data_IF_598743294256
#
_entry.id   IF_598743294256
#
_cell.length_a   1.000
_cell.length_b   1.000
_cell.length_c   1.000
_cell.angle_alpha   90.00
_cell.angle_beta   90.00
_cell.angle_gamma   90.00
#
_symmetry.space_group_name_H-M   'P 1'
#
loop_
_entity.id
_entity.type
_entity.pdbx_description
1 polymer ?
#
# COMPACT_ATOMS: atom_id res chain seq x y z
N UNK A 1 -43.95 24.64 41.69
CA UNK A 1 -43.09 23.73 41.32
C UNK A 1 -43.26 22.61 40.73
N UNK A 2 -43.26 23.09 39.28
CA UNK A 2 -43.08 21.93 37.96
C UNK A 2 -42.47 21.90 36.81
N UNK A 3 -41.53 20.43 37.57
CA UNK A 3 -40.87 19.72 37.20
C UNK A 3 -40.40 19.29 35.44
N UNK A 4 -40.17 20.21 34.37
CA UNK A 4 -40.22 19.74 33.15
C UNK A 4 -38.92 18.71 32.86
N UNK A 5 -39.22 17.50 33.37
CA UNK A 5 -38.13 16.62 33.01
C UNK A 5 -38.21 16.63 31.52
N UNK A 6 -37.77 17.14 30.68
CA UNK A 6 -37.13 17.09 29.23
C UNK A 6 -36.66 15.82 29.43
N UNK A 7 -36.90 14.95 28.74
CA UNK A 7 -36.41 13.52 28.55
C UNK A 7 -35.00 13.98 26.94
N UNK A 8 -34.10 13.78 27.85
CA UNK A 8 -33.19 13.62 26.68
C UNK A 8 -33.39 12.90 25.47
N UNK A 9 -33.34 12.87 24.26
CA UNK A 9 -33.92 12.34 23.66
C UNK A 9 -32.25 12.00 23.07
N UNK A 10 -32.06 10.07 23.36
CA UNK A 10 -30.72 10.04 23.00
C UNK A 10 -30.57 9.72 21.51
N UNK A 11 -29.24 10.45 21.15
CA UNK A 11 -28.86 10.56 20.27
C UNK A 11 -28.57 9.75 18.96
N UNK A 12 -30.20 9.42 18.04
CA UNK A 12 -30.19 8.13 17.19
C UNK A 12 -28.66 8.48 16.06
N UNK A 13 -27.94 7.13 16.32
CA UNK A 13 -26.39 7.34 14.83
C UNK A 13 -27.55 7.17 13.44
N UNK A 14 -27.19 8.00 13.14
CA UNK A 14 -27.60 8.04 11.22
C UNK A 14 -26.87 6.82 10.47
N UNK A 15 -27.96 6.30 9.62
CA UNK A 15 -27.91 5.47 8.87
C UNK A 15 -26.69 5.68 7.69
N UNK A 16 -25.73 5.03 7.68
CA UNK A 16 -24.58 5.10 6.86
C UNK A 16 -24.15 4.16 5.38
N UNK A 17 -23.84 4.75 4.25
CA UNK A 17 -24.07 3.78 3.23
C UNK A 17 -22.55 3.71 2.99
N UNK A 18 -21.52 2.90 2.97
CA UNK A 18 -20.27 2.43 2.04
C UNK A 18 -20.35 2.86 0.46
N UNK A 19 -18.79 3.90 0.18
CA UNK A 19 -19.36 3.97 -1.16
C UNK A 19 -17.86 4.31 -1.76
N UNK A 20 -17.90 3.51 -2.71
CA UNK A 20 -16.08 3.94 -3.74
C UNK A 20 -15.83 5.57 -3.24
N UNK A 21 -14.54 5.52 -3.20
CA UNK A 21 -13.88 6.57 -2.73
C UNK A 21 -13.27 7.12 -4.43
N UNK A 22 -12.69 6.13 -4.82
CA UNK A 22 -12.50 7.01 -6.05
C UNK A 22 -13.41 6.79 -7.39
N UNK A 23 -13.50 7.60 -8.29
CA UNK A 23 -14.28 7.78 -9.74
C UNK A 23 -13.34 6.67 -10.44
N UNK A 24 -13.60 6.43 -11.61
CA UNK A 24 -12.80 5.52 -13.09
C UNK A 24 -11.49 6.60 -13.49
N UNK A 25 -11.96 7.69 -13.14
CA UNK A 25 -10.96 8.68 -14.26
C UNK A 25 -9.69 9.35 -12.97
N UNK A 26 -10.75 9.31 -11.89
CA UNK A 26 -9.93 9.81 -10.36
C UNK A 26 -8.06 8.42 -10.52
N UNK A 27 -8.91 7.19 -10.48
CA UNK A 27 -7.88 5.91 -10.23
C UNK A 27 -7.15 5.84 -11.13
N UNK A 28 -7.33 6.39 -12.39
CA UNK A 28 -6.35 6.22 -13.36
C UNK A 28 -5.19 7.14 -13.60
N UNK A 29 -5.36 8.49 -13.15
CA UNK A 29 -4.94 9.76 -12.85
C UNK A 29 -4.12 9.50 -12.06
N UNK A 30 -4.40 8.67 -10.62
CA UNK A 30 -3.48 8.79 -9.34
C UNK A 30 -2.80 7.00 -10.29
N UNK A 31 -2.96 6.18 -10.81
CA UNK A 31 -1.94 5.19 -11.00
C UNK A 31 -1.02 5.70 -11.76
N UNK A 32 -1.03 7.03 -12.59
CA UNK A 32 -0.30 7.64 -13.72
C UNK A 32 0.81 8.55 -12.62
N UNK A 33 0.28 9.04 -11.68
CA UNK A 33 1.23 9.69 -10.61
C UNK A 33 2.10 8.64 -9.66
N UNK A 34 1.60 7.72 -9.65
CA UNK A 34 2.22 6.84 -8.72
C UNK A 34 3.39 6.11 -9.31
N UNK A 35 2.90 6.27 -10.63
CA UNK A 35 4.28 5.56 -11.76
C UNK A 35 5.48 6.95 -11.98
N UNK A 36 4.71 8.28 -12.36
CA UNK A 36 5.48 9.38 -12.43
C UNK A 36 6.21 9.44 -11.54
N UNK A 37 6.26 9.36 -10.05
CA UNK A 37 6.49 9.36 -8.79
C UNK A 37 6.50 8.50 -7.77
N UNK A 38 7.51 7.81 -7.90
CA UNK A 38 7.33 6.16 -7.36
C UNK A 38 8.03 6.89 -5.88
N UNK A 39 8.77 7.20 -5.71
CA UNK A 39 9.61 8.34 -4.63
C UNK A 39 8.62 9.18 -3.69
N UNK A 40 7.32 9.28 -4.22
CA UNK A 40 6.84 10.34 -3.04
C UNK A 40 5.85 9.65 -2.49
N UNK A 41 4.63 10.68 -1.86
CA UNK A 41 3.56 10.65 -0.69
C UNK A 41 2.47 10.85 -2.01
N UNK A 42 1.46 10.43 -1.53
CA UNK A 42 0.19 10.64 -2.86
C UNK A 42 -0.59 11.11 -2.23
N UNK A 43 -1.15 12.03 -1.49
CA UNK A 43 -2.96 12.02 -0.78
C UNK A 43 -3.78 12.48 -1.36
N UNK A 44 -4.79 12.08 -2.34
CA UNK A 44 -5.88 12.38 -2.59
C UNK A 44 -7.05 12.91 -1.83
N UNK A 45 -7.16 14.27 -2.21
CA UNK A 45 -8.54 15.04 -1.60
C UNK A 45 -8.20 15.42 -0.59
N UNK A 46 -7.11 16.06 -0.44
CA UNK A 46 -6.47 16.30 0.80
C UNK A 46 -7.17 17.94 1.20
N UNK A 47 -7.81 18.10 2.44
CA UNK A 47 -8.47 19.63 2.57
C UNK A 47 -7.40 20.73 3.05
N UNK A 48 -7.76 21.74 2.37
CA UNK A 48 -6.91 23.19 2.37
C UNK A 48 -6.73 23.12 3.80
N UNK A 49 -7.35 23.15 4.99
CA UNK A 49 -6.97 23.46 6.04
C UNK A 49 -5.78 22.46 6.97
N UNK A 50 -5.89 21.08 6.25
CA UNK A 50 -4.53 20.25 6.92
C UNK A 50 -3.42 20.54 6.00
N UNK A 51 -3.45 21.70 4.92
CA UNK A 51 -2.10 22.26 4.35
C UNK A 51 -1.86 23.66 4.40
N UNK A 52 -2.48 24.28 5.23
CA UNK A 52 -2.20 26.09 5.53
C UNK A 52 -3.27 26.09 6.64
N UNK A 53 -2.50 27.17 7.52
CA UNK A 53 -3.09 28.07 8.67
C UNK A 53 -2.98 29.19 8.47
N UNK A 54 -4.54 29.95 8.90
CA UNK A 54 -4.32 31.63 8.60
C UNK A 54 -3.18 32.07 9.86
N UNK A 55 -2.58 33.20 8.86
CA UNK A 55 -1.23 34.08 10.09
C UNK A 55 -2.14 34.79 10.92
N UNK A 56 -3.64 35.30 11.33
CA UNK A 56 -4.11 36.54 11.57
C UNK A 56 -3.61 36.05 13.32
N UNK A 57 -3.33 36.95 13.85
CA UNK A 57 -3.00 37.04 15.58
C UNK A 57 -4.14 37.35 16.16
N UNK A 58 -4.96 38.00 15.76
CA UNK A 58 -6.66 37.20 16.35
C UNK A 58 -7.18 36.19 16.18
N UNK A 59 -7.71 35.83 17.54
CA UNK A 59 -7.81 34.50 17.35
C UNK A 59 -9.51 33.69 16.96
N UNK A 60 -10.21 35.14 16.90
CA UNK A 60 -11.81 35.14 16.06
C UNK A 60 -11.56 35.45 15.02
N UNK A 61 -10.77 36.00 14.11
CA UNK A 61 -10.12 36.08 12.69
C UNK A 61 -9.69 34.82 12.04
N UNK A 62 -8.66 34.41 12.94
CA UNK A 62 -8.16 32.86 12.54
C UNK A 62 -9.27 32.36 12.83
N UNK A 63 -10.27 31.91 13.52
CA UNK A 63 -11.45 30.77 13.35
C UNK A 63 -12.29 31.38 12.33
N UNK A 64 -12.72 32.30 11.91
CA UNK A 64 -13.25 32.58 10.82
C UNK A 64 -12.48 32.27 9.58
N UNK A 65 -11.37 32.73 9.44
CA UNK A 65 -10.44 31.97 8.23
C UNK A 65 -10.27 30.59 8.56
N UNK A 66 -10.09 29.99 9.24
CA UNK A 66 -10.37 28.41 9.37
C UNK A 66 -11.76 27.93 8.44
N UNK A 67 -13.00 28.31 9.31
CA UNK A 67 -14.05 28.40 8.68
C UNK A 67 -14.21 27.92 7.47
N UNK A 68 -13.26 29.36 6.69
CA UNK A 68 -13.45 29.60 5.04
C UNK A 68 -12.79 28.24 4.13
N UNK A 69 -11.61 27.58 5.00
CA UNK A 69 -11.35 26.25 4.34
C UNK A 69 -11.81 25.28 4.30
N UNK A 70 -12.91 25.11 5.38
CA UNK A 70 -13.40 23.87 5.75
C UNK A 70 -14.41 23.56 4.52
N UNK A 71 -14.24 22.48 4.17
CA UNK A 71 -14.91 21.63 2.63
C UNK A 71 -13.99 21.38 1.58
N UNK A 72 -13.17 22.83 1.62
CA UNK A 72 -12.61 22.88 0.34
C UNK A 72 -10.86 21.68 0.29
N UNK A 73 -11.15 20.75 -0.69
CA UNK A 73 -9.82 20.65 -1.03
C UNK A 73 -9.14 20.22 -2.42
N UNK A 74 -7.68 19.89 -2.65
CA UNK A 74 -6.78 19.99 -3.53
C UNK A 74 -7.66 18.64 -3.71
N UNK A 75 -7.28 18.06 -5.19
CA UNK A 75 -7.39 16.82 -5.87
C UNK A 75 -6.37 15.95 -5.40
N UNK A 76 -5.18 16.38 -5.41
CA UNK A 76 -3.99 15.50 -4.88
C UNK A 76 -3.09 16.39 -4.24
N UNK A 77 -2.42 15.76 -2.85
CA UNK A 77 -1.40 16.67 -2.68
C UNK A 77 -0.51 15.70 -2.16
N UNK A 78 1.20 16.49 -3.22
CA UNK A 78 2.49 15.44 -3.12
C UNK A 78 3.67 15.80 -1.96
N UNK A 79 4.20 14.78 -1.63
CA UNK A 79 5.10 14.87 -0.12
C UNK A 79 6.20 14.17 -0.79
N UNK A 80 7.23 14.86 -0.40
CA UNK A 80 8.71 13.93 -0.34
C UNK A 80 8.93 12.57 0.78
N UNK A 81 9.65 12.13 1.07
CA UNK A 81 9.88 11.31 1.79
C UNK A 81 10.02 11.66 3.68
N UNK A 82 10.23 12.85 3.39
CA UNK A 82 10.19 13.46 5.42
C UNK A 82 9.13 14.56 4.91
N UNK A 83 7.61 13.80 4.49
CA UNK A 83 5.96 13.99 4.28
C UNK A 83 6.25 15.49 4.31
N UNK A 84 7.14 16.15 3.90
CA UNK A 84 7.28 17.73 3.20
C UNK A 84 6.68 17.90 2.28
N UNK A 85 5.45 19.30 2.37
CA UNK A 85 4.40 18.97 1.18
C UNK A 85 5.95 19.74 -0.27
N UNK A 86 5.43 19.45 -1.64
CA UNK A 86 6.27 19.74 -2.50
C UNK A 86 5.08 20.55 -3.26
N UNK A 87 4.18 19.98 -4.11
CA UNK A 87 3.00 20.99 -4.48
C UNK A 87 1.77 20.42 -4.64
N UNK A 88 0.68 20.52 -4.62
CA UNK A 88 -0.99 20.67 -4.95
C UNK A 88 -1.05 20.01 -6.40
N UNK A 89 -1.60 19.59 -7.01
CA UNK A 89 -2.88 19.30 -8.25
C UNK A 89 -4.03 19.36 -7.67
N UNK A 90 -4.27 20.58 -9.08
CA UNK A 90 -5.91 20.86 -9.28
C UNK A 90 -6.50 20.35 -10.49
N UNK A 91 -7.10 19.32 -10.87
CA UNK A 91 -8.25 19.03 -11.75
C UNK A 91 -8.87 19.85 -12.43
N UNK A 92 -9.02 21.16 -13.31
CA UNK A 92 -10.07 21.99 -13.88
C UNK A 92 -10.91 21.15 -15.11
N UNK A 93 -12.32 21.09 -14.70
CA UNK A 93 -13.16 20.52 -15.92
C UNK A 93 -13.64 21.84 -17.07
N UNK A 94 -13.32 23.18 -16.96
CA UNK A 94 -13.68 24.47 -17.30
C UNK A 94 -12.53 25.19 -16.96
N UNK A 95 -12.67 26.34 -18.31
CA UNK A 95 -12.02 27.56 -17.98
C UNK A 95 -12.92 28.45 -17.24
N UNK A 96 -12.42 29.14 -16.26
CA UNK A 96 -13.41 29.79 -14.86
C UNK A 96 -14.39 30.93 -15.32
N UNK A 97 -15.45 30.26 -15.12
CA UNK A 97 -17.16 31.18 -14.71
C UNK A 97 -16.70 31.99 -13.45
N UNK A 98 -16.18 33.13 -13.70
CA UNK A 98 -16.55 34.51 -13.13
C UNK A 98 -17.07 34.28 -11.30
N UNK A 99 -17.50 32.87 -11.07
CA UNK A 99 -18.11 33.34 -9.89
C UNK A 99 -17.34 34.12 -8.64
N UNK A 100 -18.21 34.60 -7.86
CA UNK A 100 -17.16 35.62 -6.83
C UNK A 100 -16.49 35.10 -5.73
N UNK A 101 -16.41 33.72 -5.78
CA UNK A 101 -16.03 33.46 -4.46
C UNK A 101 -14.32 32.75 -4.72
N UNK A 102 -13.74 33.38 -3.87
CA UNK A 102 -12.17 33.19 -3.78
C UNK A 102 -11.66 31.92 -4.10
N UNK A 103 -11.38 31.31 -4.91
CA UNK A 103 -10.39 30.17 -5.95
C UNK A 103 -9.56 29.54 -4.89
N UNK A 104 -9.64 28.41 -4.96
CA UNK A 104 -8.45 27.50 -4.10
C UNK A 104 -7.00 28.10 -4.35
N UNK A 105 -6.40 28.40 -5.81
CA UNK A 105 -5.56 28.66 -6.29
C UNK A 105 -5.39 29.73 -5.43
N UNK A 106 -5.86 30.93 -4.81
CA UNK A 106 -5.79 32.28 -4.29
C UNK A 106 -5.16 31.69 -2.96
N UNK A 107 -5.73 31.08 -2.14
CA UNK A 107 -5.41 30.75 -1.33
C UNK A 107 -4.26 29.64 -1.23
N UNK A 108 -3.81 29.07 -1.87
CA UNK A 108 -2.72 28.61 -2.27
C UNK A 108 -1.59 29.05 -2.71
N UNK A 109 -1.92 30.20 -3.48
CA UNK A 109 -0.77 31.55 -3.66
C UNK A 109 -0.54 32.26 -2.21
N UNK A 110 -1.14 32.73 -1.87
CA UNK A 110 -1.72 33.52 -0.60
C UNK A 110 -0.46 32.44 0.54
N UNK A 111 -0.79 31.13 0.45
CA UNK A 111 0.40 30.12 1.67
C UNK A 111 1.64 30.09 0.57
N UNK A 112 2.08 30.43 -0.51
CA UNK A 112 3.03 30.18 -0.96
C UNK A 112 3.59 28.28 -1.28
N UNK A 113 2.44 27.93 -1.13
CA UNK A 113 1.77 26.66 -1.54
C UNK A 113 2.42 26.48 -3.18
N UNK A 114 3.12 25.61 -3.96
CA UNK A 114 3.23 25.57 -5.44
C UNK A 114 1.71 24.75 -6.07
N UNK A 115 1.02 24.85 -6.34
CA UNK A 115 0.15 24.50 -7.59
C UNK A 115 0.15 23.88 -8.37
N UNK A 116 -0.44 22.75 -9.39
CA UNK A 116 -0.18 22.62 -10.94
C UNK A 116 -1.36 22.12 -10.95
N UNK A 117 -1.96 23.25 -11.80
CA UNK A 117 -3.63 23.01 -12.54
C UNK A 117 -3.63 22.48 -13.77
N UNK A 118 -4.23 21.23 -14.05
CA UNK A 118 -4.27 20.40 -15.31
C UNK A 118 -5.66 20.48 -15.91
N UNK A 119 -6.45 20.33 -17.11
CA UNK A 119 -7.34 20.29 -17.49
C UNK A 119 -7.85 18.82 -16.92
N UNK A 120 -8.91 18.28 -16.85
CA UNK A 120 -9.88 16.73 -16.27
C UNK A 120 -10.26 16.23 -17.48
N UNK A 121 -10.18 16.87 -18.69
CA UNK A 121 -10.73 16.37 -19.58
C UNK A 121 -9.81 17.07 -21.39
N UNK A 122 -8.92 16.69 -21.66
CA UNK A 122 -8.17 15.26 -21.36
C UNK A 122 -7.02 15.51 -20.34
N UNK A 123 -7.35 14.75 -19.51
CA UNK A 123 -6.65 13.94 -18.57
C UNK A 123 -4.77 13.80 -18.86
N UNK A 124 -3.98 14.70 -18.39
CA UNK A 124 -2.81 14.62 -18.93
C UNK A 124 -1.83 13.71 -18.82
N UNK A 125 -1.28 12.95 -19.54
CA UNK A 125 -0.25 11.97 -20.15
C UNK A 125 0.53 11.40 -18.75
N UNK A 126 1.27 10.66 -19.02
CA UNK A 126 2.21 9.97 -18.33
C UNK A 126 3.41 10.88 -18.13
N UNK A 127 3.27 11.37 -19.68
CA UNK A 127 5.12 11.70 -20.22
C UNK A 127 4.98 13.73 -19.54
N UNK A 128 3.39 14.07 -20.24
CA UNK A 128 3.30 15.35 -19.72
C UNK A 128 3.58 15.65 -17.87
N UNK A 129 2.97 14.41 -17.15
CA UNK A 129 3.09 14.28 -15.84
C UNK A 129 4.56 14.33 -15.46
N UNK A 130 5.29 13.28 -16.33
CA UNK A 130 6.60 13.43 -16.00
C UNK A 130 7.52 14.60 -15.90
N UNK A 131 7.25 14.94 -16.93
CA UNK A 131 8.22 16.47 -17.74
C UNK A 131 7.68 17.79 -16.68
N UNK A 132 6.22 17.59 -16.23
CA UNK A 132 6.08 18.89 -15.38
C UNK A 132 6.59 18.97 -13.69
N UNK A 133 6.47 16.72 -13.50
CA UNK A 133 7.03 17.17 -12.15
C UNK A 133 8.56 16.15 -12.15
N UNK A 134 9.65 16.36 -13.13
CA UNK A 134 10.74 16.11 -13.23
C UNK A 134 12.01 16.53 -12.45
N UNK A 135 11.05 17.80 -11.86
CA UNK A 135 12.51 17.83 -10.48
C UNK A 135 11.88 17.57 -8.95
N UNK A 136 10.94 16.69 -9.17
CA UNK A 136 10.31 15.45 -7.82
C UNK A 136 11.12 14.54 -8.20
N UNK A 137 10.99 14.20 -9.07
CA UNK A 137 10.88 12.77 -9.77
C UNK A 137 12.59 12.08 -9.16
N UNK A 138 13.65 12.92 -9.34
CA UNK A 138 14.61 12.54 -8.57
C UNK A 138 14.97 12.96 -7.42
N UNK A 139 14.30 12.81 -6.60
CA UNK A 139 14.27 13.33 -5.09
C UNK A 139 14.63 12.11 -4.10
N UNK A 140 15.60 11.73 -3.59
CA UNK A 140 16.22 10.91 -2.99
C UNK A 140 14.82 9.44 -2.28
N UNK A 141 14.95 8.58 -3.08
CA UNK A 141 14.13 7.84 -2.46
C UNK A 141 13.72 7.99 -0.57
N UNK A 142 13.04 7.51 -0.29
CA UNK A 142 12.26 7.30 1.33
C UNK A 142 13.42 6.14 1.00
N UNK A 143 14.51 6.69 2.11
CA UNK A 143 15.27 4.93 2.57
C UNK A 143 14.24 4.61 3.40
N UNK A 144 13.40 3.33 3.39
CA UNK A 144 12.88 2.16 3.96
C UNK A 144 13.40 3.05 5.70
N UNK A 145 12.70 3.73 6.43
CA UNK A 145 12.98 3.89 7.95
C UNK A 145 12.90 1.85 8.27
N UNK A 146 14.10 1.77 8.19
CA UNK A 146 14.42 0.19 9.05
C UNK A 146 13.71 0.53 10.42
N UNK A 147 14.05 1.32 10.75
CA UNK A 147 14.06 2.49 11.99
C UNK A 147 12.63 2.28 12.77
N UNK A 148 11.38 2.13 12.11
CA UNK A 148 9.89 1.88 12.53
C UNK A 148 9.68 1.12 12.12
N UNK A 149 10.43 -0.36 12.28
CA UNK A 149 9.98 -1.59 12.76
C UNK A 149 10.63 -1.92 14.19
N UNK A 150 10.74 -0.98 14.89
CA UNK A 150 11.84 -1.85 15.91
C UNK A 150 11.30 -1.33 17.32
N UNK A 151 9.95 -1.21 16.84
CA UNK A 151 8.91 -0.73 18.90
C UNK A 151 9.23 -2.23 19.23
N UNK A 152 9.06 -3.28 18.31
CA UNK A 152 8.93 -4.52 19.10
C UNK A 152 10.79 -4.97 19.06
N UNK A 153 11.40 -5.12 19.58
CA UNK A 153 12.80 -5.76 19.87
C UNK A 153 13.52 -4.95 20.56
N UNK A 154 13.51 -4.73 22.12
CA UNK A 154 14.25 -4.60 22.82
C UNK A 154 14.74 -6.35 23.48
N UNK A 155 15.90 -6.51 23.36
CA UNK A 155 16.56 -6.45 24.67
C UNK A 155 17.89 -7.20 23.79
N UNK A 156 19.38 -6.35 24.00
CA UNK A 156 20.77 -7.20 24.00
C UNK A 156 21.30 -8.04 23.34
N UNK A 157 22.64 -8.21 22.86
CA UNK A 157 23.83 -7.52 23.35
C UNK A 157 25.07 -7.11 22.55
N UNK A 158 25.84 -6.42 22.56
CA UNK A 158 26.90 -5.42 22.36
C UNK A 158 27.88 -6.13 20.75
N UNK A 159 28.12 -5.81 20.37
CA UNK A 159 29.72 -5.50 19.57
C UNK A 159 31.33 -6.03 20.15
N UNK A 160 32.21 -5.50 19.33
CA UNK A 160 32.40 -5.77 17.92
C UNK A 160 33.60 -6.22 17.51
N UNK A 161 33.60 -5.59 15.54
CA UNK A 161 35.07 -5.67 14.97
C UNK A 161 36.23 -6.31 14.49
N UNK A 162 36.25 -6.33 12.81
CA UNK A 162 37.28 -6.06 12.48
C UNK A 162 37.90 -7.06 10.97
N UNK A 163 37.87 -6.93 9.60
CA UNK A 163 38.84 -6.96 9.19
C UNK A 163 38.68 -8.26 8.17
N UNK A 164 38.23 -8.54 6.98
CA UNK A 164 39.12 -8.93 6.16
C UNK A 164 38.29 -9.32 4.75
N UNK A 165 38.64 -8.64 3.47
CA UNK A 165 37.92 -8.46 2.57
C UNK A 165 37.82 -9.47 1.18
N UNK A 166 38.22 -10.78 1.28
CA UNK A 166 38.13 -11.91 0.62
C UNK A 166 37.83 -12.71 0.52
N UNK A 167 37.72 -13.44 1.94
CA UNK A 167 37.00 -14.85 2.05
C UNK A 167 35.78 -15.47 2.80
N UNK A 168 34.93 -14.44 2.23
CA UNK A 168 33.47 -15.13 3.12
C UNK A 168 32.35 -15.39 1.49
N UNK A 169 33.18 -15.28 0.48
CA UNK A 169 32.03 -15.77 -0.91
C UNK A 169 31.72 -17.08 -1.05
N UNK A 170 32.43 -17.85 -0.29
CA UNK A 170 31.06 -19.05 -0.20
C UNK A 170 31.39 -19.81 1.22
N UNK A 171 30.18 -19.55 1.92
CA UNK A 171 29.77 -20.59 3.51
C UNK A 171 29.13 -19.93 4.18
N UNK A 172 27.75 -20.08 4.11
CA UNK A 172 26.92 -19.75 5.31
C UNK A 172 26.30 -17.84 5.31
N UNK A 173 25.51 -17.76 4.70
CA UNK A 173 24.47 -16.94 4.59
C UNK A 173 23.43 -17.06 5.82
N UNK A 174 24.07 -16.32 7.25
CA UNK A 174 22.58 -16.43 7.81
C UNK A 174 21.11 -16.34 7.06
N UNK A 175 20.33 -17.01 6.64
CA UNK A 175 19.37 -16.87 6.24
C UNK A 175 18.49 -15.58 6.06
N UNK A 176 18.53 -14.83 5.56
CA UNK A 176 17.25 -13.64 5.99
C UNK A 176 16.19 -13.93 5.77
N UNK A 177 15.59 -13.91 7.49
CA UNK A 177 14.25 -14.42 7.79
C UNK A 177 13.09 -13.21 7.55
N UNK A 178 13.10 -13.06 6.01
CA UNK A 178 11.60 -12.02 5.69
C UNK A 178 11.49 -12.64 4.31
N UNK A 179 11.57 -14.13 4.48
CA UNK A 179 11.44 -14.80 2.92
C UNK A 179 9.67 -14.63 3.29
N UNK A 180 8.99 -14.19 2.44
CA UNK A 180 7.22 -14.19 2.71
C UNK A 180 6.74 -15.25 1.88
N UNK A 181 7.60 -16.34 1.72
CA UNK A 181 7.18 -17.31 0.97
C UNK A 181 8.20 -18.87 1.15
N UNK A 182 8.27 -19.38 -0.01
CA UNK A 182 9.36 -20.74 0.07
C UNK A 182 10.26 -19.97 -0.82
N UNK A 183 11.77 -20.35 -0.77
CA UNK A 183 12.68 -19.82 -1.36
C UNK A 183 12.85 -21.22 -2.76
N UNK A 184 13.42 -21.13 -3.62
CA UNK A 184 13.81 -22.16 -4.54
C UNK A 184 14.70 -23.42 -3.83
N UNK A 185 16.01 -22.99 -2.96
CA UNK A 185 16.67 -23.68 -2.16
C UNK A 185 15.14 -24.31 -0.74
N UNK A 186 14.69 -24.07 -0.38
CA UNK A 186 13.94 -24.59 0.70
C UNK A 186 12.88 -25.76 -0.12
N UNK A 187 12.63 -25.06 -1.44
CA UNK A 187 11.57 -26.27 -1.92
C UNK A 187 12.66 -27.54 -2.91
N UNK A 188 13.77 -27.19 -2.94
CA UNK A 188 14.84 -28.31 -3.08
C UNK A 188 15.20 -28.98 -2.03
N UNK A 189 15.07 -28.55 -0.86
CA UNK A 189 15.09 -29.36 0.72
C UNK A 189 13.79 -30.17 0.76
N UNK A 190 12.95 -29.88 0.17
CA UNK A 190 11.45 -30.46 0.25
C UNK A 190 11.41 -31.56 -0.60
N UNK A 191 11.69 -31.22 -1.58
CA UNK A 191 12.30 -32.68 -2.59
C UNK A 191 13.57 -33.36 -2.70
N UNK A 192 14.24 -33.74 -1.77
CA UNK A 192 15.70 -34.57 -1.56
C UNK A 192 15.93 -35.52 -2.89
N UNK A 193 14.74 -36.44 -3.11
CA UNK A 193 14.85 -37.69 -4.44
C UNK A 193 14.88 -36.48 -5.40
N UNK A 194 14.16 -34.99 -5.66
CA UNK A 194 14.06 -34.35 -7.47
C UNK A 194 13.14 -35.46 -8.00
N UNK A 195 12.35 -36.29 -7.64
CA UNK A 195 11.49 -36.88 -8.33
C UNK A 195 10.49 -36.01 -9.29
N UNK A 196 9.98 -35.09 -8.57
CA UNK A 196 9.05 -33.96 -9.37
C UNK A 196 9.89 -32.97 -10.16
N UNK A 197 11.27 -32.90 -10.07
CA UNK A 197 12.41 -32.03 -11.17
C UNK A 197 12.56 -32.95 -11.93
N UNK A 198 12.36 -34.07 -11.98
CA UNK A 198 13.33 -35.31 -13.17
C UNK A 198 12.34 -35.30 -13.75
N UNK A 199 11.15 -35.97 -13.28
CA UNK A 199 9.67 -36.30 -14.15
C UNK A 199 8.69 -35.59 -15.02
N UNK A 200 8.73 -34.18 -13.76
CA UNK A 200 7.65 -33.06 -14.22
C UNK A 200 8.46 -31.79 -14.10
N UNK A 201 8.88 -31.78 -15.02
CA UNK A 201 9.87 -30.24 -15.05
C UNK A 201 9.35 -29.36 -15.34
N UNK A 202 8.36 -29.46 -15.92
CA UNK A 202 6.80 -27.96 -16.22
C UNK A 202 5.91 -27.87 -14.99
N UNK A 203 6.16 -28.79 -14.01
CA UNK A 203 5.32 -28.69 -12.75
C UNK A 203 6.31 -28.17 -11.87
N UNK A 204 7.66 -28.65 -11.71
CA UNK A 204 8.51 -27.89 -10.74
C UNK A 204 9.15 -26.60 -11.32
N UNK A 205 9.11 -26.30 -12.43
CA UNK A 205 9.27 -24.65 -12.93
C UNK A 205 7.68 -23.67 -12.38
N UNK A 206 7.20 -24.21 -12.69
CA UNK A 206 5.91 -23.37 -12.15
C UNK A 206 5.89 -23.46 -10.41
N UNK A 207 6.12 -24.31 -9.87
CA UNK A 207 6.32 -24.42 -8.30
C UNK A 207 6.96 -23.29 -7.82
N UNK A 208 8.32 -23.25 -8.75
CA UNK A 208 9.61 -22.44 -8.35
C UNK A 208 9.37 -20.92 -8.45
N UNK A 209 8.61 -20.53 -9.46
CA UNK A 209 7.81 -19.56 -10.13
C UNK A 209 6.62 -18.63 -9.17
N UNK A 210 5.68 -19.71 -8.62
CA UNK A 210 5.08 -18.94 -7.64
C UNK A 210 5.55 -19.46 -5.74
N UNK A 211 6.50 -19.87 -6.17
CA UNK A 211 7.01 -20.11 -4.70
C UNK A 211 7.72 -18.96 -3.81
N UNK A 212 7.36 -17.70 -4.13
CA UNK A 212 7.41 -16.41 -3.60
C UNK A 212 6.35 -16.04 -3.30
N UNK A 213 4.73 -16.59 -3.58
CA UNK A 213 3.58 -16.48 -3.50
C UNK A 213 2.46 -17.31 -3.11
N UNK A 214 2.50 -17.52 -1.49
CA UNK A 214 2.19 -18.55 -1.12
C UNK A 214 0.60 -18.59 -1.27
N UNK A 215 -0.06 -18.00 -2.00
CA UNK A 215 -1.62 -17.71 -2.22
C UNK A 215 -1.94 -18.67 -3.74
N UNK A 216 -0.81 -18.23 -4.61
CA UNK A 216 -0.94 -18.47 -5.53
C UNK A 216 -0.14 -19.92 -5.91
N UNK A 217 0.70 -20.27 -4.94
CA UNK A 217 1.34 -21.57 -4.86
C UNK A 217 0.00 -22.43 -4.40
N UNK A 218 -0.62 -22.01 -3.21
CA UNK A 218 -2.14 -23.21 -3.08
C UNK A 218 -2.88 -23.56 -3.56
N UNK A 219 -3.04 -22.11 -4.43
CA UNK A 219 -4.21 -22.94 -5.70
C UNK A 219 -3.24 -23.46 -6.52
N UNK A 220 -2.43 -23.32 -6.97
CA UNK A 220 -1.77 -24.09 -8.29
C UNK A 220 -1.38 -25.42 -7.65
N UNK A 221 -0.59 -25.81 -6.59
CA UNK A 221 -0.99 -27.22 -6.08
C UNK A 221 -2.15 -27.99 -5.96
N UNK A 222 -3.32 -27.20 -5.23
CA UNK A 222 -4.32 -27.70 -5.22
C UNK A 222 -5.29 -27.97 -6.99
N UNK A 223 -5.00 -27.39 -7.80
CA UNK A 223 -5.02 -27.50 -8.84
C UNK A 223 -4.66 -28.85 -9.73
N UNK A 224 -3.59 -29.41 -9.26
CA UNK A 224 -2.78 -30.32 -9.50
C UNK A 224 -3.45 -31.33 -9.38
N UNK A 225 -4.37 -31.88 -8.22
CA UNK A 225 -5.24 -32.51 -7.73
C UNK A 225 -6.27 -32.83 -8.19
N UNK A 226 -7.09 -31.93 -8.84
CA UNK A 226 -8.20 -31.28 -9.02
C UNK A 226 -8.09 -31.90 -11.06
N UNK A 227 -6.90 -32.03 -11.43
CA UNK A 227 -6.69 -32.73 -13.13
C UNK A 227 -7.36 -34.22 -12.93
N UNK A 228 -7.85 -34.98 -12.78
CA UNK A 228 -8.43 -36.23 -12.62
C UNK A 228 -9.60 -36.58 -13.25
N UNK A 229 -9.32 -35.26 -14.69
CA UNK A 229 -10.71 -35.49 -14.85
C UNK A 229 -10.30 -35.76 -16.90
N UNK A 230 -11.25 -37.20 -16.84
CA UNK A 230 -11.63 -37.47 -18.17
C UNK A 230 -10.85 -37.78 -19.31
N UNK A 231 -9.25 -38.17 -18.89
CA UNK A 231 -8.49 -39.42 -20.00
C UNK A 231 -7.11 -39.74 -19.34
N UNK A 232 -7.57 -41.05 -19.31
CA UNK A 232 -6.36 -42.09 -18.08
C UNK A 232 -5.16 -41.41 -18.65
N UNK A 233 -4.45 -40.64 -17.64
CA UNK A 233 -3.26 -40.11 -17.22
C UNK A 233 -3.55 -40.69 -15.50
N UNK A 234 -2.75 -42.03 -15.45
CA UNK A 234 -2.13 -42.21 -14.54
C UNK A 234 -1.38 -41.02 -13.48
N UNK A 235 -2.18 -40.70 -12.53
CA UNK A 235 -2.02 -39.93 -11.60
C UNK A 235 -0.27 -39.61 -10.98
N UNK A 236 -0.17 -38.38 -10.17
CA UNK A 236 1.65 -38.38 -9.38
C UNK A 236 1.84 -39.88 -9.50
N UNK A 237 2.53 -39.99 -9.56
CA UNK A 237 3.15 -41.46 -8.04
C UNK A 237 3.11 -41.00 -7.01
N UNK A 238 3.29 -42.21 -6.08
CA UNK A 238 3.15 -41.95 -4.77
C UNK A 238 4.46 -41.06 -4.18
N UNK A 239 5.75 -41.18 -4.73
CA UNK A 239 6.66 -40.30 -4.49
C UNK A 239 6.56 -38.85 -4.37
N UNK A 240 5.34 -38.87 -6.01
CA UNK A 240 5.51 -37.34 -6.40
C UNK A 240 4.38 -36.28 -5.46
N UNK A 241 3.22 -37.69 -5.27
CA UNK A 241 2.77 -36.62 -4.33
C UNK A 241 3.27 -36.23 -3.07
N UNK A 242 3.92 -37.53 -2.54
CA UNK A 242 4.56 -36.88 -1.71
C UNK A 242 5.41 -35.70 -1.23
N UNK A 243 6.23 -35.34 -2.39
CA UNK A 243 6.78 -34.09 -2.39
C UNK A 243 6.05 -32.99 -2.72
N UNK A 244 4.66 -33.19 -3.06
CA UNK A 244 3.74 -32.11 -3.52
C UNK A 244 3.29 -31.32 -2.39
N UNK A 245 3.32 -32.80 -0.91
CA UNK A 245 2.21 -32.43 0.02
C UNK A 245 3.36 -31.76 0.41
N UNK A 246 4.69 -32.19 0.98
CA UNK A 246 5.61 -31.69 1.71
C UNK A 246 5.83 -30.16 1.35
N UNK A 247 5.61 -29.60 0.26
CA UNK A 247 5.81 -28.33 -0.44
C UNK A 247 4.97 -27.69 0.03
N UNK A 248 3.77 -28.46 -0.17
CA UNK A 248 2.34 -27.56 0.13
C UNK A 248 2.18 -27.26 1.76
N UNK A 249 2.61 -28.39 2.76
CA UNK A 249 2.43 -28.13 4.55
C UNK A 249 3.41 -26.73 4.34
N UNK A 250 4.46 -27.16 4.14
CA UNK A 250 5.51 -25.61 4.27
C UNK A 250 5.09 -24.53 3.78
N UNK A 251 4.38 -24.66 2.74
CA UNK A 251 3.68 -23.23 1.97
C UNK A 251 2.32 -22.60 3.01
N UNK A 252 2.11 -23.86 4.12
CA UNK A 252 0.70 -23.19 4.79
C UNK A 252 1.43 -22.43 5.79
N UNK A 253 2.54 -22.43 6.42
CA UNK A 253 3.03 -22.15 7.32
C UNK A 253 3.21 -20.50 7.46
N UNK A 254 3.53 -19.87 5.65
CA UNK A 254 3.39 -18.66 5.40
C UNK A 254 1.94 -17.97 5.06
N UNK A 255 1.03 -19.00 4.89
CA UNK A 255 -0.34 -18.90 4.79
C UNK A 255 -0.94 -18.26 6.49
N UNK A 256 -0.54 -19.44 7.28
CA UNK A 256 -0.68 -18.76 8.90
C UNK A 256 -0.20 -17.57 9.67
N UNK A 257 0.91 -16.92 9.17
CA UNK A 257 2.04 -16.02 9.31
C UNK A 257 1.05 -15.02 8.78
N UNK A 258 0.25 -14.97 7.56
CA UNK A 258 -0.53 -13.64 6.93
C UNK A 258 -1.35 -13.57 7.16
N UNK A 259 -1.99 -14.89 8.41
CA UNK A 259 -3.27 -14.07 9.36
C UNK A 259 -2.71 -13.51 10.41
N UNK A 260 -3.34 -12.15 10.88
CA UNK A 260 -3.00 -11.34 11.71
C UNK A 260 -3.68 -12.03 13.17
N UNK A 261 -2.57 -12.61 13.79
CA UNK A 261 -2.55 -13.39 15.02
C UNK A 261 -2.62 -11.40 15.96
N UNK A 262 -3.88 -11.40 16.53
CA UNK A 262 -4.39 -10.42 17.55
C UNK A 262 -4.38 -9.01 16.84
N UNK A 263 -4.76 -8.68 15.97
CA UNK A 263 -5.19 -7.55 15.89
C UNK A 263 -7.30 -7.60 16.00
N UNK A 264 -7.52 -7.32 17.13
CA UNK A 264 -8.61 -6.79 17.91
C UNK A 264 -9.71 -6.16 17.42
N UNK A 265 -9.82 -6.79 16.01
CA UNK A 265 -11.35 -6.05 15.08
C UNK A 265 -12.00 -6.06 16.32
N UNK A 266 -13.42 -5.66 16.75
CA UNK A 266 -14.50 -5.00 17.57
C UNK A 266 -15.32 -6.50 16.77
N UNK A 267 -15.81 -7.18 16.70
CA UNK A 267 -16.46 -8.53 16.08
C UNK A 267 -17.97 -7.56 16.31
N UNK A 268 -18.30 -7.15 17.13
CA UNK A 268 -19.74 -6.74 16.83
C UNK A 268 -20.38 -6.15 16.10
N UNK A 269 -19.52 -5.28 15.30
CA UNK A 269 -19.78 -4.54 13.72
C UNK A 269 -20.77 -5.56 12.34
N UNK A 270 -20.05 -6.90 12.69
CA UNK A 270 -21.04 -7.85 11.33
C UNK A 270 -22.15 -7.90 11.74
N UNK A 271 -23.01 -7.83 12.69
CA UNK A 271 -24.55 -7.92 12.52
C UNK A 271 -25.12 -6.64 13.58
N UNK A 272 -25.76 -5.95 12.51
CA UNK A 272 -26.73 -4.83 13.33
C UNK A 272 -27.33 -4.18 11.28
#
# INVERSE_FOLDING_TARGET
MFSRLLKKNKPSIPNYEEKRFFRHEDEIFYGRLRRALPNCYIFPKVELSALMEPVSMSEKQRLAELEQLKGRKVDYAIFDASLGLLCVIELSAQAESEDSQVSNSEYLKSAGIKSIRWNQNPLPSSDQILRTLAPFSSLASPKPDIAASTVIKTSYVEAPKTLDTVQVMYQSDPEPSNIMGLTVAAIERLAPNGHLKTRYPHVWQRICLFSTEPKHLKKYLASLFLQDRGVERAGFPAEVIKEITDIQGENERFLQVSMPRGTTWDTTFINR
#
